data_IF_816814545486
#
_entry.id   IF_816814545486
#
_cell.length_a   1.000
_cell.length_b   1.000
_cell.length_c   1.000
_cell.angle_alpha   90.00
_cell.angle_beta   90.00
_cell.angle_gamma   90.00
#
_symmetry.space_group_name_H-M   'P 1'
#
loop_
_entity.id
_entity.type
_entity.pdbx_description
1 polymer ?
#
# COMPACT_ATOMS: atom_id res chain seq x y z
N UNK A 1 -17.54 33.30 -8.29
CA UNK A 1 -17.94 32.44 -7.23
C UNK A 1 -18.63 31.09 -7.74
N UNK A 2 -17.37 30.30 -7.72
CA UNK A 2 -18.01 28.74 -8.43
C UNK A 2 -17.43 27.70 -7.73
N UNK A 3 -18.85 27.20 -7.17
CA UNK A 3 -18.98 25.84 -6.34
C UNK A 3 -17.84 24.85 -6.67
N UNK A 4 -17.04 24.29 -5.44
CA UNK A 4 -16.68 23.22 -6.12
C UNK A 4 -17.23 22.13 -6.14
N UNK A 5 -17.88 21.41 -7.01
CA UNK A 5 -18.33 19.95 -6.19
C UNK A 5 -17.53 19.33 -5.34
N UNK A 6 -18.09 18.62 -4.31
CA UNK A 6 -16.98 17.72 -3.70
C UNK A 6 -17.74 16.37 -4.26
N UNK A 7 -16.47 15.67 -5.42
CA UNK A 7 -16.83 14.90 -5.49
C UNK A 7 -16.23 13.39 -5.07
N UNK A 8 -17.08 12.18 -4.14
CA UNK A 8 -16.94 11.36 -3.07
C UNK A 8 -15.54 10.34 -4.02
N UNK A 9 -15.09 9.71 -3.14
CA UNK A 9 -13.66 8.91 -3.61
C UNK A 9 -14.35 7.80 -3.55
N UNK A 10 -15.08 7.32 -4.55
CA UNK A 10 -16.05 6.08 -5.09
C UNK A 10 -15.29 4.85 -6.17
N UNK A 11 -14.58 5.69 -6.64
CA UNK A 11 -13.73 4.82 -7.91
C UNK A 11 -12.68 3.76 -7.31
N UNK A 12 -11.81 3.91 -6.49
CA UNK A 12 -10.72 3.13 -5.80
C UNK A 12 -11.15 2.36 -4.95
N UNK A 13 -12.43 1.98 -4.12
CA UNK A 13 -12.68 1.11 -3.82
C UNK A 13 -13.55 -0.50 -4.24
N UNK A 14 -14.01 -0.04 -5.52
CA UNK A 14 -14.54 -0.99 -6.36
C UNK A 14 -13.35 -1.54 -7.56
N UNK A 15 -12.33 -1.22 -7.66
CA UNK A 15 -11.50 -2.12 -8.42
C UNK A 15 -10.66 -3.09 -7.61
N UNK A 16 -10.62 -3.18 -6.64
CA UNK A 16 -9.95 -4.19 -6.18
C UNK A 16 -10.78 -5.47 -5.58
N UNK A 17 -12.24 -4.44 -5.41
CA UNK A 17 -12.98 -5.67 -5.08
C UNK A 17 -13.38 -6.76 -6.13
N UNK A 18 -12.95 -6.61 -7.45
CA UNK A 18 -13.38 -7.32 -8.95
C UNK A 18 -12.05 -7.89 -8.77
N UNK A 19 -11.07 -7.98 -8.36
CA UNK A 19 -10.02 -8.59 -8.59
C UNK A 19 -9.83 -9.72 -7.88
N UNK A 20 -10.59 -9.67 -6.12
CA UNK A 20 -10.26 -10.90 -5.59
C UNK A 20 -11.68 -11.80 -5.45
N UNK A 21 -12.73 -11.46 -6.22
CA UNK A 21 -13.78 -12.50 -6.80
C UNK A 21 -13.36 -13.40 -8.42
N UNK A 22 -12.65 -14.53 -7.98
CA UNK A 22 -13.33 -15.71 -7.86
C UNK A 22 -12.46 -16.60 -7.48
N UNK A 23 -12.98 -16.98 -6.86
CA UNK A 23 -12.95 -19.07 -6.09
C UNK A 23 -14.29 -19.09 -5.52
N UNK A 24 -15.28 -19.27 -5.96
CA UNK A 24 -16.56 -20.36 -5.68
C UNK A 24 -16.22 -21.04 -4.84
N UNK A 25 -16.80 -21.41 -3.42
CA UNK A 25 -17.26 -22.59 -2.74
C UNK A 25 -16.07 -23.22 -2.09
N UNK A 26 -15.06 -22.30 -1.48
CA UNK A 26 -15.31 -22.94 0.21
C UNK A 26 -15.82 -21.72 1.01
N UNK A 27 -16.27 -22.33 1.98
CA UNK A 27 -16.92 -21.23 3.09
C UNK A 27 -15.61 -20.93 3.57
N UNK A 28 -15.14 -19.26 3.00
CA UNK A 28 -14.10 -18.60 4.17
C UNK A 28 -14.50 -18.78 5.30
N UNK A 29 -13.39 -18.64 5.97
CA UNK A 29 -13.57 -18.17 7.28
C UNK A 29 -12.31 -17.16 7.84
N UNK A 30 -11.98 -16.49 8.93
CA UNK A 30 -11.57 -14.94 9.24
C UNK A 30 -12.36 -14.46 8.89
N UNK A 31 -11.77 -12.89 9.69
CA UNK A 31 -12.20 -11.93 9.46
C UNK A 31 -13.52 -11.46 8.17
N UNK A 32 -14.33 -11.00 8.07
CA UNK A 32 -15.73 -11.17 6.56
C UNK A 32 -15.69 -12.03 6.09
N UNK A 33 -15.26 -13.79 6.71
CA UNK A 33 -15.77 -14.79 5.71
C UNK A 33 -14.85 -15.16 4.89
N UNK A 34 -14.01 -14.58 4.56
CA UNK A 34 -13.24 -14.64 2.66
C UNK A 34 -11.88 -15.12 2.85
N UNK A 35 -11.53 -16.13 4.04
CA UNK A 35 -9.80 -15.92 4.19
C UNK A 35 -9.73 -18.00 3.81
N UNK A 36 -9.28 -18.06 2.73
CA UNK A 36 -9.26 -19.57 2.69
C UNK A 36 -7.53 -19.76 1.91
N UNK A 37 -6.98 -20.81 2.75
CA UNK A 37 -5.54 -21.06 2.31
C UNK A 37 -5.58 -21.51 0.74
N UNK A 38 -4.55 -20.43 -0.03
CA UNK A 38 -4.58 -20.78 -1.80
C UNK A 38 -3.22 -22.18 -2.06
N UNK A 39 -3.55 -22.93 -2.75
CA UNK A 39 -2.59 -23.63 -3.45
C UNK A 39 -1.12 -22.84 -3.19
N UNK A 40 -0.01 -23.25 -3.13
CA UNK A 40 1.16 -22.60 -2.66
C UNK A 40 1.85 -22.54 -4.57
N UNK A 41 1.99 -21.40 -4.61
CA UNK A 41 2.90 -21.11 -5.92
C UNK A 41 4.08 -20.18 -5.97
N UNK A 42 5.28 -20.40 -5.92
CA UNK A 42 6.41 -19.45 -6.21
C UNK A 42 7.16 -19.46 -7.09
N UNK A 43 6.56 -20.11 -8.11
CA UNK A 43 6.99 -19.95 -9.62
C UNK A 43 6.32 -18.59 -10.44
N UNK A 44 7.00 -18.73 -11.70
CA UNK A 44 6.69 -17.83 -12.93
C UNK A 44 6.91 -16.37 -12.38
N UNK A 45 5.40 -15.55 -13.05
CA UNK A 45 5.21 -14.29 -11.90
C UNK A 45 5.16 -14.18 -10.67
N UNK A 46 4.79 -15.07 -9.85
CA UNK A 46 4.71 -15.43 -8.37
C UNK A 46 5.72 -15.57 -7.90
N UNK A 47 7.17 -16.32 -8.25
CA UNK A 47 8.54 -15.87 -7.51
C UNK A 47 8.35 -14.79 -6.39
N UNK A 48 9.02 -15.37 -5.36
CA UNK A 48 9.61 -14.16 -4.59
C UNK A 48 10.20 -12.95 -5.10
N UNK A 49 11.47 -13.57 -6.19
CA UNK A 49 12.47 -12.21 -6.31
C UNK A 49 11.74 -11.55 -7.13
N UNK A 50 10.50 -11.84 -7.95
CA UNK A 50 9.67 -10.98 -8.67
C UNK A 50 8.80 -9.84 -7.69
N UNK A 51 8.35 -10.07 -6.52
CA UNK A 51 7.74 -9.36 -5.37
C UNK A 51 8.74 -8.76 -5.18
N UNK A 52 9.93 -9.11 -4.56
CA UNK A 52 10.97 -8.33 -4.46
C UNK A 52 11.61 -6.66 -5.20
N UNK A 53 11.49 -7.48 -6.65
CA UNK A 53 11.91 -6.23 -7.40
C UNK A 53 10.90 -5.05 -7.69
N UNK A 54 9.71 -5.32 -7.38
CA UNK A 54 8.32 -4.87 -7.71
C UNK A 54 8.55 -4.13 -6.47
N UNK A 55 8.39 -4.18 -5.44
CA UNK A 55 8.55 -3.30 -3.81
C UNK A 55 9.66 -3.17 -3.96
N UNK A 56 10.61 -2.97 -4.14
CA UNK A 56 11.92 -2.33 -3.77
C UNK A 56 12.36 -1.27 -4.86
N UNK A 57 12.21 -1.89 -6.31
CA UNK A 57 11.65 -1.02 -7.66
C UNK A 57 10.96 0.33 -7.45
N UNK A 58 9.81 0.04 -6.80
CA UNK A 58 8.90 0.58 -6.61
C UNK A 58 9.24 2.22 -5.54
N UNK A 59 9.57 1.53 -4.23
CA UNK A 59 10.48 1.94 -3.30
C UNK A 59 12.09 2.90 -4.09
N UNK A 60 12.54 2.55 -4.64
CA UNK A 60 13.65 3.08 -5.02
C UNK A 60 13.92 4.33 -6.46
N UNK A 61 12.42 4.04 -7.02
CA UNK A 61 12.01 5.26 -8.18
C UNK A 61 11.43 5.85 -7.55
N UNK A 62 10.67 5.64 -5.84
CA UNK A 62 9.86 6.88 -5.54
C UNK A 62 10.58 7.89 -5.07
N UNK A 63 11.89 7.25 -4.16
CA UNK A 63 13.02 8.07 -3.43
C UNK A 63 13.92 8.90 -4.47
N UNK A 64 14.04 8.42 -5.84
CA UNK A 64 14.94 8.88 -6.48
C UNK A 64 13.90 10.14 -7.72
N UNK A 65 13.18 9.74 -7.88
CA UNK A 65 12.40 10.68 -7.96
C UNK A 65 11.92 11.82 -6.99
N UNK A 66 11.40 11.72 -5.84
CA UNK A 66 11.86 12.62 -4.79
C UNK A 66 12.96 13.84 -4.88
N UNK A 67 14.05 13.05 -5.06
CA UNK A 67 15.96 13.04 -4.70
C UNK A 67 15.26 14.21 -6.23
N UNK A 68 14.94 13.96 -7.38
CA UNK A 68 15.19 14.35 -8.05
C UNK A 68 14.27 15.92 -9.14
N UNK A 69 13.47 15.51 -8.08
CA UNK A 69 12.22 16.48 -8.95
C UNK A 69 12.13 17.45 -7.78
N UNK A 70 12.68 17.51 -6.31
CA UNK A 70 12.25 18.39 -5.45
C UNK A 70 11.11 18.50 -4.93
N UNK A 71 10.60 19.41 -3.97
CA UNK A 71 9.67 19.57 -3.49
C UNK A 71 9.00 21.09 -4.40
N UNK A 72 9.16 21.51 -5.25
CA UNK A 72 8.68 22.16 -6.35
C UNK A 72 7.98 22.26 -7.28
N UNK A 73 7.58 21.17 -7.31
CA UNK A 73 7.44 20.46 -8.67
C UNK A 73 6.24 19.33 -8.64
N UNK A 74 4.92 19.51 -9.05
CA UNK A 74 3.74 18.84 -8.69
C UNK A 74 4.55 16.73 -8.63
N UNK A 75 4.94 16.75 -9.46
CA UNK A 75 5.56 14.99 -9.52
C UNK A 75 6.65 14.87 -8.19
N UNK A 76 7.47 16.05 -8.07
CA UNK A 76 8.27 15.86 -6.73
C UNK A 76 7.37 16.13 -5.35
N UNK A 77 6.34 16.95 -5.19
CA UNK A 77 5.45 16.83 -4.27
C UNK A 77 5.03 15.86 -3.99
N UNK A 78 4.71 14.72 -5.32
CA UNK A 78 3.78 13.61 -4.94
C UNK A 78 4.39 12.60 -4.48
N UNK A 79 5.78 12.59 -4.73
CA UNK A 79 6.92 11.82 -4.46
C UNK A 79 7.27 11.99 -3.00
N UNK A 80 7.40 13.20 -2.43
CA UNK A 80 7.49 13.11 -1.08
C UNK A 80 6.65 12.81 -0.38
N UNK A 81 5.02 13.15 -0.46
CA UNK A 81 4.06 12.86 -0.02
C UNK A 81 3.79 11.34 0.20
N UNK A 82 4.13 10.43 -1.29
CA UNK A 82 4.61 8.97 -0.78
C UNK A 82 5.49 8.89 -0.08
N UNK A 83 7.09 9.32 0.35
CA UNK A 83 7.68 8.77 1.25
C UNK A 83 6.96 9.35 2.71
N UNK A 84 5.99 9.88 2.98
CA UNK A 84 5.50 10.09 4.15
C UNK A 84 4.53 9.01 4.24
N UNK A 85 3.85 8.64 3.39
CA UNK A 85 3.04 7.83 3.46
C UNK A 85 3.47 6.47 3.43
N UNK A 86 4.46 5.92 2.99
CA UNK A 86 5.24 4.82 3.08
C UNK A 86 5.78 4.70 4.73
N UNK A 87 6.04 5.90 5.14
CA UNK A 87 6.65 5.89 6.93
C UNK A 87 5.41 5.91 7.53
N UNK A 88 4.17 6.53 7.57
CA UNK A 88 3.16 6.13 7.93
C UNK A 88 2.35 5.35 8.23
N UNK A 89 2.33 3.92 6.67
CA UNK A 89 1.69 2.76 6.50
C UNK A 89 2.59 1.81 7.16
N UNK A 90 4.65 1.80 7.17
CA UNK A 90 5.10 1.24 7.44
C UNK A 90 4.95 1.04 9.16
N UNK A 91 4.66 1.82 9.71
CA UNK A 91 4.70 2.05 11.05
C UNK A 91 3.72 1.44 11.93
N UNK A 92 2.59 1.97 11.19
CA UNK A 92 1.07 1.50 11.46
C UNK A 92 1.61 0.16 10.85
N UNK A 93 1.31 -0.60 10.02
CA UNK A 93 1.68 -1.89 10.23
C UNK A 93 2.18 -3.12 10.94
N UNK A 94 3.74 -2.35 11.20
CA UNK A 94 4.48 -3.20 12.29
C UNK A 94 3.49 -2.98 13.33
N UNK A 95 3.13 -1.68 13.78
CA UNK A 95 2.63 -2.04 15.10
C UNK A 95 1.23 -2.72 15.20
N UNK A 96 0.68 -2.78 14.17
CA UNK A 96 -0.73 -3.90 14.22
C UNK A 96 -0.34 -5.25 14.22
N UNK A 97 0.87 -5.54 13.25
CA UNK A 97 1.26 -6.72 13.68
C UNK A 97 1.69 -7.60 14.79
N UNK A 98 2.78 -6.00 15.49
CA UNK A 98 2.79 -6.88 17.10
C UNK A 98 1.62 -6.97 17.98
N UNK A 99 0.43 -6.01 17.47
CA UNK A 99 -0.55 -6.03 18.67
C UNK A 99 -1.50 -7.12 18.20
N UNK A 100 -1.80 -8.05 17.10
CA UNK A 100 -2.86 -8.77 16.77
C UNK A 100 -1.93 -10.35 16.44
N UNK A 101 -0.69 -10.53 16.21
CA UNK A 101 0.02 -11.43 15.98
C UNK A 101 -0.39 -12.73 15.31
N UNK A 102 -1.38 -12.46 14.09
CA UNK A 102 -1.50 -13.23 13.37
C UNK A 102 -1.27 -14.79 12.40
N UNK A 103 -1.30 -15.69 12.45
CA UNK A 103 -0.37 -16.47 12.16
C UNK A 103 -0.56 -16.65 10.27
N UNK A 104 0.18 -17.03 9.64
CA UNK A 104 0.26 -17.49 8.37
C UNK A 104 -0.75 -18.16 7.41
N UNK A 105 -0.89 -18.49 6.52
CA UNK A 105 -1.23 -19.19 5.65
C UNK A 105 -0.63 -20.70 5.31
N UNK A 106 0.80 -19.85 5.43
CA UNK A 106 2.03 -20.78 4.86
C UNK A 106 2.04 -22.05 6.38
N UNK A 107 1.57 -21.34 7.69
CA UNK A 107 1.85 -22.35 8.70
C UNK A 107 0.59 -22.70 9.63
N UNK A 108 -0.21 -22.43 9.37
CA UNK A 108 -1.59 -22.46 9.78
C UNK A 108 -2.87 -22.93 8.37
N UNK A 109 -4.03 -23.94 8.84
CA UNK A 109 -4.96 -24.13 7.51
C UNK A 109 -6.22 -23.19 8.59
N UNK A 110 -6.10 -22.72 9.74
CA UNK A 110 -7.34 -22.13 10.19
C UNK A 110 -6.69 -20.38 10.31
N UNK A 111 -7.35 -19.59 9.57
CA UNK A 111 -7.45 -18.04 9.77
C UNK A 111 -7.67 -17.23 11.17
N UNK A 112 -8.43 -18.12 11.99
CA UNK A 112 -8.90 -17.06 13.31
C UNK A 112 -7.48 -17.42 14.07
N UNK A 113 -6.55 -18.08 13.96
CA UNK A 113 -5.47 -18.02 14.85
C UNK A 113 -4.76 -17.00 14.88
N UNK A 114 -5.29 -16.24 16.16
CA UNK A 114 -4.90 -14.56 16.32
C UNK A 114 -3.72 -14.71 17.87
N UNK A 115 -3.35 -13.19 17.87
CA UNK A 115 -2.42 -12.81 19.30
C UNK A 115 -1.41 -14.19 19.30
N UNK A 116 -0.58 -14.71 18.69
CA UNK A 116 -0.04 -15.89 18.66
C UNK A 116 1.48 -14.91 18.88
N UNK A 117 2.22 -15.00 19.67
CA UNK A 117 4.02 -14.54 19.74
C UNK A 117 4.74 -14.87 18.56
N UNK A 118 5.41 -14.11 18.18
CA UNK A 118 6.07 -13.81 17.17
C UNK A 118 5.46 -14.08 15.51
N UNK A 119 4.19 -14.37 15.44
CA UNK A 119 3.04 -14.32 14.24
C UNK A 119 2.74 -12.77 13.49
N UNK A 120 3.08 -12.71 12.70
CA UNK A 120 3.02 -11.11 11.82
C UNK A 120 2.27 -10.97 10.16
N UNK A 121 0.97 -12.15 10.16
CA UNK A 121 0.61 -11.62 9.11
C UNK A 121 -0.52 -10.96 8.59
N UNK A 122 -1.17 -9.99 9.74
CA UNK A 122 -2.19 -9.34 9.87
C UNK A 122 -1.52 -7.56 10.14
N UNK A 123 -1.92 -6.97 9.76
CA UNK A 123 -1.75 -6.58 7.58
C UNK A 123 -0.69 -7.30 6.69
N UNK A 124 -0.81 -6.99 5.75
CA UNK A 124 0.20 -7.58 4.64
C UNK A 124 0.71 -5.89 4.73
N UNK A 125 2.19 -5.76 5.64
CA UNK A 125 3.30 -4.72 5.28
C UNK A 125 3.76 -4.41 3.32
N UNK A 126 3.96 -5.41 2.51
CA UNK A 126 3.84 -4.87 1.29
C UNK A 126 3.31 -4.66 0.31
N UNK A 127 1.91 -5.05 1.05
CA UNK A 127 0.75 -4.50 -0.39
C UNK A 127 0.71 -2.95 0.82
N UNK A 128 0.28 -2.64 2.10
CA UNK A 128 0.81 -1.56 2.77
C UNK A 128 1.76 -0.80 1.77
N UNK A 129 2.93 -1.03 1.90
CA UNK A 129 3.81 -0.14 1.25
C UNK A 129 3.64 0.35 -0.27
N UNK A 130 3.26 -0.21 -0.85
CA UNK A 130 3.36 -0.28 -2.49
C UNK A 130 2.09 0.63 -2.80
N UNK A 131 0.93 -0.04 -1.63
CA UNK A 131 -0.65 1.49 -2.15
C UNK A 131 -0.24 2.44 -1.60
N UNK A 132 0.79 2.63 -0.44
CA UNK A 132 1.03 4.09 0.27
C UNK A 132 1.39 4.79 -1.05
N UNK A 133 2.68 4.07 -1.80
CA UNK A 133 3.57 5.04 -3.00
C UNK A 133 2.98 4.96 -3.91
N UNK A 134 1.59 4.50 -4.26
CA UNK A 134 0.98 4.54 -5.65
C UNK A 134 -0.15 5.86 -5.28
N UNK A 135 -0.72 5.64 -4.00
CA UNK A 135 -1.87 6.85 -4.04
C UNK A 135 -2.05 8.45 -4.32
N UNK A 136 -0.55 8.90 -3.52
CA UNK A 136 -0.30 10.03 -3.42
C UNK A 136 -0.45 10.78 -4.70
N UNK A 137 0.17 9.67 -6.18
CA UNK A 137 0.35 9.84 -7.70
C UNK A 137 -0.64 9.61 -8.36
N UNK A 138 -1.65 8.83 -7.78
CA UNK A 138 -3.49 8.65 -8.50
C UNK A 138 -4.13 9.47 -8.08
N UNK A 139 -4.15 10.09 -6.90
CA UNK A 139 -5.09 11.34 -6.81
C UNK A 139 -4.50 12.44 -7.20
N UNK A 140 -3.23 12.92 -7.46
CA UNK A 140 -2.65 14.13 -7.85
C UNK A 140 -3.46 13.95 -9.42
N UNK A 141 -3.04 12.97 -10.11
CA UNK A 141 -3.06 13.16 -11.51
C UNK A 141 -4.05 12.22 -12.29
N UNK A 142 -5.28 11.45 -11.57
CA UNK A 142 -6.44 10.85 -11.85
C UNK A 142 -6.97 11.51 -13.29
N UNK A 143 -7.08 13.37 -12.94
CA UNK A 143 -7.94 13.83 -13.26
C UNK A 143 -7.57 14.21 -14.95
N UNK A 144 -6.24 14.79 -14.88
CA UNK A 144 -5.33 15.14 -16.19
C UNK A 144 -5.01 13.98 -16.78
N UNK A 145 -4.52 12.83 -16.14
CA UNK A 145 -3.69 11.62 -16.83
C UNK A 145 -4.28 10.16 -16.02
N UNK A 146 -5.62 10.10 -16.71
CA UNK A 146 -6.82 8.60 -16.14
C UNK A 146 -5.63 7.26 -16.48
N UNK A 147 -4.86 7.45 -17.01
CA UNK A 147 -4.04 6.25 -16.96
C UNK A 147 -3.05 5.90 -15.91
N UNK A 148 -2.77 6.85 -14.74
CA UNK A 148 -2.67 6.95 -13.64
C UNK A 148 -2.81 6.04 -12.82
N UNK A 149 -4.30 5.47 -13.18
CA UNK A 149 -5.34 4.51 -12.20
C UNK A 149 -4.33 2.89 -12.40
N UNK A 150 -3.22 2.39 -13.76
CA UNK A 150 -2.81 1.68 -14.25
C UNK A 150 -1.86 1.14 -12.67
N UNK A 151 -0.97 2.39 -12.46
CA UNK A 151 -0.19 2.14 -11.00
C UNK A 151 -0.97 0.69 -9.90
N UNK A 152 -2.36 1.59 -9.49
CA UNK A 152 -2.85 0.30 -9.00
C UNK A 152 -2.67 -1.44 -9.11
N UNK A 153 -2.48 -1.47 -10.57
CA UNK A 153 -2.00 -3.17 -10.65
C UNK A 153 -0.38 -3.88 -9.73
N UNK A 154 0.12 -2.37 -9.45
CA UNK A 154 1.37 -2.92 -8.80
C UNK A 154 0.95 -4.04 -7.41
N UNK A 155 -0.26 -2.81 -6.35
CA UNK A 155 -0.33 -3.67 -4.91
C UNK A 155 -1.63 -4.31 -5.32
N UNK A 156 -2.20 -4.57 -6.62
CA UNK A 156 -3.23 -5.40 -6.86
C UNK A 156 -2.57 -7.01 -7.48
N UNK A 157 -1.33 -6.84 -7.92
CA UNK A 157 -0.06 -7.68 -8.28
C UNK A 157 0.35 -8.40 -7.18
N UNK A 158 1.16 -7.71 -6.12
CA UNK A 158 1.42 -7.93 -4.86
C UNK A 158 0.21 -8.53 -4.20
N UNK A 159 -0.48 -8.14 -3.46
CA UNK A 159 -2.01 -8.71 -3.09
C UNK A 159 -1.96 -10.05 -3.46
N UNK A 160 -1.76 -10.66 -5.17
CA UNK A 160 -1.93 -11.90 -5.48
C UNK A 160 -0.89 -12.73 -5.15
N UNK A 161 0.37 -12.06 -5.15
CA UNK A 161 1.48 -12.87 -5.12
C UNK A 161 1.89 -13.46 -3.31
N UNK A 162 1.26 -12.10 -2.79
CA UNK A 162 1.11 -12.84 -1.29
C UNK A 162 0.69 -14.15 -0.55
N UNK A 163 -0.32 -13.70 -1.51
CA UNK A 163 -1.58 -15.34 -1.36
C UNK A 163 -1.24 -15.89 -1.78
N UNK A 164 -0.64 -16.17 -2.90
CA UNK A 164 -0.02 -17.64 -3.93
C UNK A 164 1.42 -18.06 -3.02
N UNK A 165 2.29 -17.56 -2.53
CA UNK A 165 3.23 -17.72 -1.75
C UNK A 165 2.79 -18.02 -0.27
N UNK A 166 1.32 -18.15 0.21
CA UNK A 166 1.21 -18.56 1.31
C UNK A 166 1.49 -17.43 2.91
N UNK A 167 1.92 -16.06 2.40
CA UNK A 167 2.22 -15.24 3.03
C UNK A 167 1.14 -14.40 3.44
N UNK A 168 0.30 -14.43 3.62
CA UNK A 168 -1.18 -13.40 4.31
C UNK A 168 -2.27 -13.90 3.44
N UNK A 169 -3.46 -13.90 4.21
CA UNK A 169 -4.26 -14.23 4.51
C UNK A 169 -5.58 -13.43 3.09
N UNK A 170 -6.42 -13.36 2.56
CA UNK A 170 -7.14 -12.26 2.22
C UNK A 170 -7.71 -11.08 2.48
N UNK A 171 -8.19 -11.26 3.88
CA UNK A 171 -7.83 -10.24 4.41
C UNK A 171 -7.22 -9.21 5.05
N UNK A 172 -5.81 -10.07 5.26
CA UNK A 172 -4.62 -9.24 5.52
C UNK A 172 -4.42 -8.64 4.44
N UNK A 173 -4.44 -9.04 3.33
CA UNK A 173 -4.19 -7.78 2.34
C UNK A 173 -5.04 -6.82 1.54
N UNK A 174 -6.36 -7.39 1.83
CA UNK A 174 -7.37 -5.81 2.34
C UNK A 174 -6.88 -4.94 2.65
N UNK A 175 -6.49 -5.17 4.61
CA UNK A 175 -5.90 -4.51 5.49
C UNK A 175 -4.92 -3.91 5.25
N UNK A 176 -3.93 -4.49 4.01
CA UNK A 176 -2.71 -3.93 3.83
C UNK A 176 -2.96 -3.07 3.00
N UNK A 177 -3.88 -3.06 1.70
CA UNK A 177 -4.46 -1.82 0.61
C UNK A 177 -4.92 -0.78 1.11
N UNK A 178 -6.09 -1.19 2.15
CA UNK A 178 -6.43 0.00 3.00
C UNK A 178 -6.04 0.97 4.15
N UNK A 179 -4.78 0.64 4.80
CA UNK A 179 -4.15 1.02 4.98
C UNK A 179 -2.80 1.86 4.08
N UNK A 180 -2.94 1.21 3.79
CA UNK A 180 -1.44 2.60 2.83
C UNK A 180 -2.03 3.45 1.75
N UNK A 181 -3.75 2.63 1.24
CA UNK A 181 -4.11 4.12 0.66
C UNK A 181 -4.91 4.74 1.58
N UNK A 182 -5.18 4.96 2.83
CA UNK A 182 -5.27 5.25 4.10
C UNK A 182 -4.44 6.74 4.43
N UNK A 183 -2.93 6.01 4.43
CA UNK A 183 -2.03 7.11 4.24
C UNK A 183 -1.37 7.30 3.28
N UNK A 184 -1.74 7.39 2.04
CA UNK A 184 -1.68 7.87 1.07
C UNK A 184 -2.85 9.42 0.55
N UNK A 185 -3.80 9.42 1.07
CA UNK A 185 -4.42 9.91 1.13
C UNK A 185 -4.44 11.37 2.34
N UNK A 186 -4.12 10.37 3.43
CA UNK A 186 -3.19 11.57 4.69
C UNK A 186 -2.56 12.47 4.17
N UNK A 187 -1.29 11.54 3.59
CA UNK A 187 -0.06 12.98 3.07
C UNK A 187 -0.39 13.46 2.05
N UNK A 188 -1.31 13.18 0.89
CA UNK A 188 -1.46 13.93 -0.23
C UNK A 188 -2.56 15.22 0.31
N UNK A 189 -3.57 15.09 1.27
CA UNK A 189 -4.06 16.18 1.87
C UNK A 189 -3.51 16.91 2.36
N UNK A 190 -2.24 17.08 3.26
CA UNK A 190 -1.52 17.84 4.00
C UNK A 190 -0.91 18.49 3.14
N UNK A 191 -0.57 18.97 2.32
CA UNK A 191 0.01 19.85 1.25
C UNK A 191 1.61 19.90 1.33
N UNK A 192 1.79 20.04 2.50
CA UNK A 192 3.41 19.92 2.75
C UNK A 192 3.75 18.58 3.29
N UNK A 193 4.68 17.98 2.75
CA UNK A 193 5.22 16.82 3.23
C UNK A 193 5.76 16.86 5.02
N UNK A 194 5.77 15.57 5.48
CA UNK A 194 5.96 16.09 6.90
C UNK A 194 7.69 15.88 7.31
N UNK A 195 7.94 14.67 6.20
CA UNK A 195 9.32 14.38 6.77
C UNK A 195 10.43 15.53 6.08
N UNK A 196 10.16 16.66 5.77
CA UNK A 196 10.72 17.69 4.77
C UNK A 196 10.92 18.87 6.01
N UNK A 197 9.66 18.38 6.92
CA UNK A 197 9.51 19.54 8.01
C UNK A 197 10.41 19.44 9.43
N UNK A 198 10.49 17.87 9.51
CA UNK A 198 11.30 17.25 10.79
C UNK A 198 12.73 17.24 10.39
N UNK A 199 12.92 17.39 9.95
CA UNK A 199 14.21 17.10 9.54
C UNK A 199 15.25 18.70 9.75
N UNK A 200 15.81 18.27 10.95
CA UNK A 200 16.61 19.59 11.24
C UNK A 200 18.10 19.96 10.48
N UNK A 201 17.99 20.79 10.69
CA UNK A 201 19.29 21.21 9.60
C UNK A 201 20.29 20.97 8.43
N UNK A 202 19.53 21.06 7.74
CA UNK A 202 20.48 21.05 6.11
C UNK A 202 20.05 19.64 5.45
N UNK A 203 19.46 19.21 6.06
CA UNK A 203 18.73 18.47 5.24
C UNK A 203 17.49 18.99 4.66
N UNK A 204 17.57 20.08 4.37
CA UNK A 204 16.60 21.14 3.81
C UNK A 204 17.39 20.94 2.54
N UNK A 205 17.79 19.64 1.80
CA UNK A 205 18.14 19.68 0.50
C UNK A 205 16.99 20.34 -0.32
N UNK A 206 16.68 21.34 -0.51
CA UNK A 206 15.50 21.42 -1.24
C UNK A 206 14.56 21.65 -0.91
N UNK A 207 14.50 21.47 0.33
CA UNK A 207 12.97 21.54 0.92
C UNK A 207 12.60 22.58 2.03
N UNK A 208 13.65 23.38 1.71
CA UNK A 208 13.06 24.85 1.76
C UNK A 208 11.71 25.23 1.03
N UNK A 209 10.44 25.24 1.85
CA UNK A 209 9.62 26.10 1.46
C UNK A 209 10.14 27.18 0.93
N UNK A 210 9.39 27.63 -0.10
CA UNK A 210 9.53 29.10 -0.29
C UNK A 210 8.42 29.70 0.66
N UNK A 211 9.27 31.08 0.73
CA UNK A 211 8.28 31.98 1.26
C UNK A 211 7.30 32.43 0.94
#
# INVERSE_FOLDING_TARGET
MAERGSSAPTAAAISLCVLLAPAIAQAGSGPLGIDHRWNYDNSGIWKRSNQDLVRYGALAADIGLALWAGDGTRLGRSAWQSVDSVVLAGVTAEAAKRAFGRERPGDSNDPNQWFKSGERSFPSGEVAEISAIITPYVLEYRQDHPAVWGLELLPAYDAIARMKVQAHWQSDVLAGFALGTASGIWAQQRGTPVILSVLPHGFAVGFKHGF
#
